data_IF_984878517219
#
_entry.id   IF_984878517219
#
_cell.length_a   1.000
_cell.length_b   1.000
_cell.length_c   1.000
_cell.angle_alpha   90.00
_cell.angle_beta   90.00
_cell.angle_gamma   90.00
#
_symmetry.space_group_name_H-M   'P 1'
#
loop_
_entity.id
_entity.type
_entity.pdbx_description
1 polymer ?
#
# COMPACT_ATOMS: atom_id res chain seq x y z
N UNK A 1 -0.48 -27.20 -11.96
CA UNK A 1 1.51 -26.79 -11.54
C UNK A 1 1.60 -26.00 -9.99
N UNK A 2 2.68 -26.66 -9.82
CA UNK A 2 2.90 -26.55 -8.33
C UNK A 2 4.36 -25.52 -8.62
N UNK A 3 3.15 -24.02 -7.77
CA UNK A 3 4.77 -23.02 -8.16
C UNK A 3 5.34 -23.52 -6.98
N UNK A 4 6.98 -22.86 -7.10
CA UNK A 4 7.35 -23.31 -6.61
C UNK A 4 7.93 -21.79 -5.39
N UNK A 5 7.96 -21.88 -4.44
CA UNK A 5 8.03 -20.59 -3.69
C UNK A 5 9.17 -19.85 -3.60
N UNK A 6 9.21 -18.33 -4.14
CA UNK A 6 10.90 -17.99 -4.45
C UNK A 6 10.52 -17.28 -5.78
N UNK A 7 11.16 -17.52 -6.42
CA UNK A 7 11.07 -16.98 -8.15
C UNK A 7 10.08 -17.13 -9.02
N UNK A 8 9.58 -18.35 -9.05
CA UNK A 8 8.28 -18.48 -9.82
C UNK A 8 7.14 -17.69 -9.22
N UNK A 9 7.23 -17.14 -7.88
CA UNK A 9 6.23 -16.07 -7.36
C UNK A 9 6.57 -14.74 -8.09
N UNK A 10 7.39 -14.48 -7.84
CA UNK A 10 8.59 -12.94 -9.02
C UNK A 10 7.67 -12.95 -10.17
N UNK A 11 8.30 -14.24 -10.85
CA UNK A 11 7.79 -14.43 -12.38
C UNK A 11 6.21 -14.71 -12.42
N UNK A 12 5.27 -15.56 -11.48
CA UNK A 12 4.13 -14.69 -11.51
C UNK A 12 3.90 -13.34 -11.62
N UNK A 13 4.07 -12.68 -10.32
CA UNK A 13 3.67 -11.30 -10.45
C UNK A 13 4.22 -10.32 -11.60
N UNK A 14 5.51 -10.91 -12.11
CA UNK A 14 6.18 -10.53 -14.20
C UNK A 14 5.21 -10.76 -14.89
N UNK A 15 4.40 -11.61 -14.96
CA UNK A 15 3.41 -12.14 -15.96
C UNK A 15 2.27 -11.08 -15.90
N UNK A 16 1.38 -10.56 -14.75
CA UNK A 16 0.55 -9.73 -14.80
C UNK A 16 0.45 -8.27 -15.44
N UNK A 17 -0.02 -8.16 -16.62
CA UNK A 17 0.70 -7.01 -17.37
C UNK A 17 -0.90 -6.25 -17.72
N UNK A 18 -0.59 -4.78 -17.77
CA UNK A 18 -1.71 -4.67 -18.74
C UNK A 18 -2.15 -5.08 -19.75
N UNK A 19 -3.34 -5.17 -19.91
CA UNK A 19 -4.06 -5.41 -21.13
C UNK A 19 -3.89 -4.49 -22.33
N UNK A 20 -4.39 -3.09 -21.67
CA UNK A 20 -4.95 -2.06 -22.79
C UNK A 20 -3.65 -1.39 -22.33
N UNK A 21 -3.42 0.11 -23.64
CA UNK A 21 -2.26 0.93 -23.74
C UNK A 21 -2.65 1.78 -22.67
N UNK A 22 -2.09 2.71 -21.93
CA UNK A 22 -1.88 3.49 -21.11
C UNK A 22 -3.24 4.45 -21.42
N UNK A 23 -4.35 5.30 -20.99
CA UNK A 23 -4.78 5.99 -21.42
C UNK A 23 -4.24 7.57 -21.26
N UNK A 24 -4.38 8.38 -21.97
CA UNK A 24 -3.91 10.01 -22.44
C UNK A 24 -4.66 10.77 -22.16
N UNK A 25 -5.92 10.55 -22.13
CA UNK A 25 -7.01 11.09 -22.10
C UNK A 25 -7.33 11.41 -20.23
N UNK A 26 -7.99 12.67 -19.49
CA UNK A 26 -8.55 12.83 -18.18
C UNK A 26 -9.82 12.00 -18.63
N UNK A 27 -9.53 11.34 -17.35
CA UNK A 27 -11.00 10.56 -16.91
C UNK A 27 -11.89 11.91 -15.79
N UNK A 28 -12.90 12.08 -15.97
CA UNK A 28 -13.59 12.57 -14.85
C UNK A 28 -13.27 12.46 -13.63
N UNK A 29 -13.10 13.18 -12.51
CA UNK A 29 -12.88 13.08 -10.95
C UNK A 29 -13.66 11.67 -10.47
N UNK A 30 -14.66 11.70 -10.86
CA UNK A 30 -15.92 10.30 -10.20
C UNK A 30 -15.61 9.25 -10.86
N UNK A 31 -14.99 9.32 -11.66
CA UNK A 31 -14.47 7.68 -12.35
C UNK A 31 -12.91 7.60 -12.25
N UNK A 32 -12.62 8.57 -11.78
CA UNK A 32 -10.92 8.23 -11.32
C UNK A 32 -10.79 7.25 -9.96
N UNK A 33 -9.68 6.03 -10.28
CA UNK A 33 -9.86 5.58 -9.59
C UNK A 33 -8.73 5.93 -8.38
N UNK A 34 -9.68 5.80 -7.27
CA UNK A 34 -9.01 6.40 -6.02
C UNK A 34 -7.76 5.45 -5.18
N UNK A 35 -7.33 6.17 -4.51
CA UNK A 35 -5.90 5.61 -3.71
C UNK A 35 -5.81 6.34 -2.99
N UNK A 36 -5.77 5.99 -1.35
CA UNK A 36 -5.80 6.45 -0.16
C UNK A 36 -4.36 6.22 0.76
N UNK A 37 -4.68 6.63 1.31
CA UNK A 37 -3.36 6.60 2.19
C UNK A 37 -3.06 7.43 3.60
N UNK A 38 -2.81 7.18 4.56
CA UNK A 38 -3.16 8.02 5.80
C UNK A 38 -1.78 8.50 6.39
N UNK A 39 -1.84 9.48 7.13
CA UNK A 39 -0.47 10.13 7.78
C UNK A 39 -1.18 10.67 9.25
N UNK A 40 -0.91 9.62 10.65
CA UNK A 40 -1.04 10.66 11.50
C UNK A 40 0.32 12.10 12.24
N UNK A 41 -0.39 13.34 11.58
CA UNK A 41 0.35 14.23 11.83
C UNK A 41 0.60 14.80 12.98
N UNK A 42 -0.17 14.28 14.33
CA UNK A 42 -0.20 14.56 15.72
C UNK A 42 1.30 13.52 16.24
N UNK A 43 1.50 11.95 15.52
CA UNK A 43 3.09 12.01 15.98
C UNK A 43 3.72 12.27 15.08
N UNK A 44 4.07 12.68 13.84
CA UNK A 44 5.09 13.11 13.55
C UNK A 44 4.56 13.77 12.68
N UNK A 45 5.37 15.18 12.06
CA UNK A 45 5.60 16.14 10.52
C UNK A 45 5.34 15.15 9.79
N UNK A 46 4.61 15.61 8.77
CA UNK A 46 4.92 15.38 7.00
C UNK A 46 6.45 15.22 6.40
N UNK A 47 6.95 14.56 5.96
CA UNK A 47 8.59 15.28 5.64
C UNK A 47 9.22 14.25 4.72
N UNK A 48 10.55 14.30 4.18
CA UNK A 48 10.72 13.72 2.92
C UNK A 48 11.21 12.19 3.10
N UNK A 49 10.62 11.61 3.82
CA UNK A 49 10.57 10.09 4.28
C UNK A 49 9.54 9.73 3.91
N UNK A 50 8.17 10.31 3.68
CA UNK A 50 7.22 10.01 3.64
C UNK A 50 7.05 10.70 2.16
N UNK A 51 7.30 11.66 1.59
CA UNK A 51 7.37 12.09 0.14
C UNK A 51 7.64 11.09 -0.53
N UNK A 52 8.43 9.80 -0.43
CA UNK A 52 9.04 9.29 -1.38
C UNK A 52 7.27 8.06 -1.62
N UNK A 53 6.41 8.37 -0.96
CA UNK A 53 5.31 7.14 -1.21
C UNK A 53 4.26 7.87 -2.54
N UNK A 54 4.63 9.18 -2.20
CA UNK A 54 3.69 10.31 -3.19
C UNK A 54 4.59 9.65 -4.67
N UNK A 55 5.87 10.33 -4.41
CA UNK A 55 7.21 10.30 -5.50
C UNK A 55 6.36 8.70 -6.53
N UNK A 56 6.49 8.09 -5.55
CA UNK A 56 6.13 6.31 -6.23
C UNK A 56 5.08 6.20 -7.04
N UNK A 57 4.25 6.97 -6.06
CA UNK A 57 2.59 6.88 -7.18
C UNK A 57 2.82 7.44 -8.46
N UNK A 58 3.33 8.90 -8.91
CA UNK A 58 2.93 9.59 -9.45
C UNK A 58 4.04 9.29 -10.78
N UNK A 59 5.34 8.63 -10.45
CA UNK A 59 6.13 7.96 -11.25
C UNK A 59 6.10 6.46 -11.90
N UNK A 60 4.36 5.62 -11.39
CA UNK A 60 3.96 4.54 -11.74
C UNK A 60 2.77 4.78 -12.08
N UNK A 61 2.15 5.31 -11.24
CA UNK A 61 0.41 5.46 -11.66
C UNK A 61 -0.23 6.20 -12.47
N UNK A 62 -1.02 5.98 -13.47
CA UNK A 62 -1.50 7.23 -14.64
C UNK A 62 -1.84 7.84 -13.84
N UNK A 63 -1.74 9.35 -13.72
CA UNK A 63 -2.14 10.30 -13.30
C UNK A 63 -3.82 10.62 -14.16
N UNK A 64 -3.83 10.45 -15.36
CA UNK A 64 -4.88 10.61 -16.19
C UNK A 64 -6.48 9.64 -15.42
N UNK A 65 -6.23 8.62 -15.07
CA UNK A 65 -7.08 7.46 -14.96
C UNK A 65 -7.52 7.81 -13.22
N UNK A 66 -5.83 7.69 -12.25
CA UNK A 66 -5.93 7.79 -10.84
C UNK A 66 -5.89 9.12 -10.17
N UNK A 67 -6.47 8.64 -8.80
CA UNK A 67 -6.13 9.83 -7.78
C UNK A 67 -5.44 9.48 -6.48
N UNK A 68 -4.26 9.84 -5.95
CA UNK A 68 -3.84 9.83 -4.88
C UNK A 68 -4.74 10.72 -3.43
N UNK A 69 -5.36 10.29 -2.29
CA UNK A 69 -5.73 11.05 -1.48
C UNK A 69 -5.00 10.66 -0.35
N UNK A 70 -4.39 11.74 0.30
CA UNK A 70 -3.60 11.81 1.77
C UNK A 70 -4.57 11.72 2.67
N UNK A 71 -5.00 11.03 3.32
CA UNK A 71 -5.44 11.56 4.58
C UNK A 71 -4.86 11.86 5.59
N UNK A 72 -5.19 12.57 6.48
CA UNK A 72 -4.31 12.82 7.94
C UNK A 72 -5.81 13.32 9.33
N UNK A 73 -5.01 13.04 10.49
CA UNK A 73 -5.91 13.15 11.54
C UNK A 73 -6.17 14.72 11.62
N UNK A 74 -5.21 15.50 10.93
CA UNK A 74 -4.35 17.30 11.23
C UNK A 74 -4.70 17.75 9.58
N UNK A 75 -4.65 18.88 10.10
CA UNK A 75 -4.55 19.54 8.56
C UNK A 75 -3.11 19.59 8.19
N UNK A 76 -2.85 19.11 6.75
CA UNK A 76 -1.49 19.23 6.21
C UNK A 76 -1.23 20.21 5.69
N UNK A 77 -2.90 21.13 5.12
CA UNK A 77 -2.65 22.15 3.45
C UNK A 77 -1.29 23.34 3.89
N UNK A 78 -0.88 23.54 5.08
CA UNK A 78 0.58 24.07 5.23
C UNK A 78 2.02 23.70 4.71
N UNK A 79 2.06 21.93 4.36
CA UNK A 79 2.95 21.50 4.43
C UNK A 79 3.79 21.76 2.88
N UNK A 80 4.71 22.20 2.49
CA UNK A 80 5.75 22.70 1.87
C UNK A 80 5.91 22.29 0.85
N UNK A 81 6.05 20.54 1.26
CA UNK A 81 6.16 19.34 0.32
C UNK A 81 4.67 19.59 -0.36
N UNK A 82 3.76 19.12 0.27
CA UNK A 82 2.48 18.54 -0.12
C UNK A 82 1.75 19.76 -0.88
N UNK A 83 2.32 20.91 -0.80
CA UNK A 83 1.90 22.15 -1.43
C UNK A 83 2.19 21.98 -2.79
N UNK A 84 3.72 21.71 -2.98
CA UNK A 84 3.53 21.53 -4.27
C UNK A 84 2.88 20.54 -5.20
N UNK A 85 2.66 18.84 -4.75
CA UNK A 85 1.84 18.19 -5.37
C UNK A 85 0.56 18.64 -5.66
N UNK A 86 -0.28 19.61 -4.73
CA UNK A 86 -1.33 19.64 -5.15
C UNK A 86 -1.43 20.87 -5.79
N UNK A 87 -0.63 21.61 -6.64
CA UNK A 87 -0.78 22.66 -7.22
C UNK A 87 0.02 21.93 -8.11
N UNK A 88 1.17 20.82 -8.54
CA UNK A 88 1.44 20.33 -9.91
C UNK A 88 0.17 19.10 -10.66
N UNK A 89 -0.63 18.52 -9.38
CA UNK A 89 -1.69 17.44 -10.02
C UNK A 89 -3.07 17.75 -9.01
N UNK A 90 -3.56 18.58 -9.76
CA UNK A 90 -4.85 19.34 -8.57
C UNK A 90 -6.27 18.23 -9.11
N UNK A 91 -6.17 17.61 -10.56
CA UNK A 91 -6.97 16.46 -10.24
C UNK A 91 -6.78 15.03 -9.81
N UNK A 92 -5.34 15.05 -9.36
CA UNK A 92 -5.08 13.97 -9.31
C UNK A 92 -4.25 13.41 -8.09
N UNK A 93 -3.77 14.64 -7.22
CA UNK A 93 -4.29 14.25 -5.73
C UNK A 93 -4.59 15.84 -4.64
N UNK A 94 -5.38 14.91 -3.45
CA UNK A 94 -5.94 15.79 -2.72
C UNK A 94 -5.68 15.73 -1.18
N UNK A 95 -5.56 16.35 -0.33
CA UNK A 95 -5.37 16.61 1.08
C UNK A 95 -7.05 16.07 1.89
N UNK A 96 -6.95 15.31 2.47
CA UNK A 96 -8.44 15.41 3.36
C UNK A 96 -7.68 14.37 5.23
N UNK A 97 -8.69 15.67 5.76
CA UNK A 97 -9.23 15.20 7.23
C UNK A 97 -9.77 13.59 7.72
N UNK A 98 -9.80 13.49 8.01
CA UNK A 98 -10.11 12.03 8.33
C UNK A 98 -11.40 12.95 9.19
N UNK A 99 -12.60 12.56 8.90
CA UNK A 99 -14.17 12.51 9.90
C UNK A 99 -14.25 10.70 10.59
N UNK A 100 -13.94 10.74 11.62
CA UNK A 100 -14.22 8.87 11.86
C UNK A 100 -15.34 8.45 12.34
N UNK A 101 -16.24 9.17 12.86
CA UNK A 101 -18.04 9.52 13.37
C UNK A 101 -18.99 9.49 11.84
N UNK A 102 -18.04 10.45 11.02
CA UNK A 102 -18.87 10.60 9.66
C UNK A 102 -18.51 9.41 8.43
N UNK A 103 -17.38 8.71 8.87
CA UNK A 103 -16.67 7.43 7.83
C UNK A 103 -17.42 6.36 8.39
N UNK A 104 -17.69 6.59 9.79
CA UNK A 104 -18.48 5.45 10.19
C UNK A 104 -19.99 5.32 10.27
N UNK A 105 -20.36 6.53 10.15
CA UNK A 105 -22.19 6.19 9.63
C UNK A 105 -22.69 5.21 8.53
N UNK A 106 -23.98 4.49 9.51
CA UNK A 106 -24.42 4.11 8.59
C UNK A 106 -23.40 2.42 8.12
N UNK A 107 -22.53 2.00 8.95
CA UNK A 107 -22.07 0.49 9.53
C UNK A 107 -22.72 0.58 10.61
N UNK A 108 -21.80 -0.85 10.97
CA UNK A 108 -22.17 -1.63 12.54
C UNK A 108 -21.47 -0.74 13.27
N UNK A 109 -20.12 0.04 13.06
CA UNK A 109 -19.33 0.67 14.00
C UNK A 109 -20.10 2.50 14.37
N UNK A 110 -21.11 2.82 13.74
CA UNK A 110 -21.95 4.03 14.16
C UNK A 110 -22.32 4.05 15.44
N UNK A 111 -22.11 5.08 15.76
CA UNK A 111 -21.87 5.33 17.50
C UNK A 111 -21.20 4.47 18.28
N UNK A 112 -20.48 4.08 17.78
CA UNK A 112 -19.72 2.95 18.78
C UNK A 112 -18.39 3.42 19.34
N UNK A 113 -18.20 3.39 20.75
CA UNK A 113 -16.77 3.54 21.84
C UNK A 113 -15.73 3.21 20.92
N UNK A 114 -15.23 2.39 19.78
CA UNK A 114 -14.35 1.87 19.44
C UNK A 114 -13.97 2.62 18.84
N UNK A 115 -14.81 3.76 17.63
CA UNK A 115 -14.28 4.79 16.59
C UNK A 115 -13.08 5.36 17.50
N UNK A 116 -13.26 5.42 18.95
CA UNK A 116 -11.91 6.27 19.86
C UNK A 116 -10.73 5.23 19.72
N UNK A 117 -10.41 4.25 19.41
CA UNK A 117 -9.86 3.45 19.50
C UNK A 117 -8.18 4.11 18.79
N UNK A 118 -7.17 4.18 19.50
CA UNK A 118 -5.92 4.37 18.64
C UNK A 118 -4.84 4.21 19.38
N UNK A 119 -3.63 3.91 19.13
CA UNK A 119 -2.30 3.36 19.58
C UNK A 119 -1.45 4.64 19.14
N UNK A 120 0.12 4.52 20.32
CA UNK A 120 1.68 5.35 19.79
C UNK A 120 1.81 5.01 18.48
N UNK A 121 1.99 3.96 17.66
CA UNK A 121 2.18 3.40 16.19
C UNK A 121 1.53 3.53 14.77
N UNK A 122 0.23 4.28 15.75
CA UNK A 122 -1.07 4.34 14.64
C UNK A 122 -1.21 2.92 14.07
N UNK A 123 -1.55 2.01 14.35
CA UNK A 123 -1.82 1.21 13.92
C UNK A 123 -2.83 0.23 13.70
N UNK A 124 -3.73 0.63 15.24
CA UNK A 124 -5.20 0.26 15.12
C UNK A 124 -6.28 0.93 15.15
N UNK A 125 -5.96 2.86 14.68
CA UNK A 125 -6.29 3.50 13.99
C UNK A 125 -6.39 3.86 12.60
N UNK A 126 -5.46 3.31 12.38
CA UNK A 126 -4.81 2.93 11.27
C UNK A 126 -5.39 2.09 10.29
N UNK A 127 -5.62 0.88 10.76
CA UNK A 127 -6.27 -0.36 10.44
C UNK A 127 -8.11 -0.05 10.34
N UNK A 128 -8.86 0.69 11.47
CA UNK A 128 -9.87 0.95 11.36
C UNK A 128 -10.02 1.98 10.10
N UNK A 129 -9.48 3.30 10.18
CA UNK A 129 -9.20 4.30 9.14
C UNK A 129 -9.68 3.82 7.23
N UNK A 130 -8.26 2.40 7.28
CA UNK A 130 -8.40 1.81 6.06
C UNK A 130 -9.23 1.40 5.53
N UNK A 131 -10.55 0.92 6.88
CA UNK A 131 -11.52 0.06 6.27
C UNK A 131 -12.40 1.28 6.36
N UNK A 132 -12.70 1.65 6.98
CA UNK A 132 -13.55 2.82 6.75
C UNK A 132 -13.62 3.88 5.42
N UNK A 133 -12.16 3.75 4.74
CA UNK A 133 -12.02 4.70 3.82
C UNK A 133 -12.79 3.84 2.38
N UNK A 134 -11.76 2.79 3.01
CA UNK A 134 -12.45 1.67 1.51
C UNK A 134 -14.08 1.45 1.28
N UNK A 135 -14.40 1.70 2.14
CA UNK A 135 -16.10 1.27 2.33
C UNK A 135 -16.56 2.42 1.72
N UNK A 136 -16.38 3.40 2.14
CA UNK A 136 -17.10 4.61 1.67
C UNK A 136 -17.17 5.86 0.35
N UNK A 137 -15.31 4.70 -0.08
CA UNK A 137 -14.90 5.65 -0.99
C UNK A 137 -14.67 4.59 -2.67
N UNK A 138 -14.87 3.13 -1.83
CA UNK A 138 -13.48 2.14 -2.96
C UNK A 138 -12.23 2.44 -3.08
N UNK A 139 -11.66 1.55 -3.61
CA UNK A 139 -10.58 1.64 -4.64
C UNK A 139 -9.11 1.04 -3.78
N UNK A 140 -8.14 1.61 -3.64
CA UNK A 140 -7.02 0.84 -3.43
C UNK A 140 -5.93 1.98 -2.06
N UNK A 141 -6.53 0.98 -1.16
CA UNK A 141 -5.75 1.49 0.16
C UNK A 141 -4.14 0.97 -0.13
N UNK A 142 -2.57 1.93 0.17
CA UNK A 142 -1.55 1.83 0.16
C UNK A 142 -1.06 2.49 1.14
N UNK A 143 -0.27 1.63 2.41
CA UNK A 143 0.26 2.23 3.42
C UNK A 143 1.46 2.67 3.06
N UNK A 144 1.81 4.39 4.00
CA UNK A 144 2.67 5.55 3.48
C UNK A 144 3.93 5.04 3.02
N UNK A 145 4.28 4.14 3.76
CA UNK A 145 5.76 3.73 3.96
C UNK A 145 6.13 2.27 2.77
N UNK A 146 4.87 2.41 1.50
CA UNK A 146 5.45 1.55 0.71
C UNK A 146 5.62 2.21 -0.63
N UNK A 147 6.85 1.68 -1.44
CA UNK A 147 7.36 2.39 -2.68
C UNK A 147 6.63 1.54 -3.89
N UNK A 148 6.00 2.45 -4.35
CA UNK A 148 5.07 1.12 -5.86
C UNK A 148 6.09 1.22 -6.99
N UNK A 149 6.54 0.56 -7.49
CA UNK A 149 7.46 0.07 -8.70
C UNK A 149 6.58 0.03 -10.21
N UNK A 150 5.55 -0.28 -10.33
CA UNK A 150 4.68 -0.36 -11.50
C UNK A 150 3.02 -0.14 -11.17
N UNK A 151 2.91 0.28 -12.63
CA UNK A 151 1.21 0.53 -12.56
C UNK A 151 0.20 -0.71 -11.70
N UNK A 152 -0.34 -0.46 -10.91
CA UNK A 152 -1.41 -1.51 -10.32
C UNK A 152 -2.38 -1.79 -11.08
N UNK A 153 -2.84 -0.68 -12.44
CA UNK A 153 -4.19 -1.30 -13.18
C UNK A 153 -4.39 -2.68 -13.26
N UNK A 154 -3.53 -3.97 -13.42
CA UNK A 154 -3.90 -5.14 -13.51
C UNK A 154 -4.33 -5.78 -12.49
N UNK A 155 -4.48 -5.38 -11.49
CA UNK A 155 -4.73 -6.04 -10.17
C UNK A 155 -6.21 -5.33 -9.98
N UNK A 156 -7.05 -4.17 -10.48
CA UNK A 156 -7.55 -3.50 -10.06
C UNK A 156 -8.93 -4.26 -10.38
N UNK A 157 -8.87 -5.45 -11.09
CA UNK A 157 -10.23 -6.61 -11.76
C UNK A 157 -10.99 -6.95 -10.11
N UNK A 158 -10.27 -7.14 -9.46
CA UNK A 158 -10.74 -7.70 -8.35
C UNK A 158 -10.85 -7.06 -6.53
N UNK A 159 -11.08 -7.62 -5.47
CA UNK A 159 -11.43 -7.09 -4.64
C UNK A 159 -9.88 -8.00 -3.59
N UNK A 160 -8.86 -7.12 -3.18
CA UNK A 160 -8.09 -8.39 -2.28
C UNK A 160 -7.64 -7.69 -1.22
N UNK A 161 -6.63 -8.54 -0.69
CA UNK A 161 -6.01 -8.10 0.68
C UNK A 161 -4.43 -8.87 0.56
N UNK A 162 -3.20 -8.06 0.76
CA UNK A 162 -2.46 -9.12 0.77
C UNK A 162 -1.25 -9.82 1.29
N UNK A 163 -1.03 -11.05 0.80
CA UNK A 163 -0.39 -11.46 2.07
C UNK A 163 0.86 -11.30 3.00
N UNK A 164 1.01 -11.34 3.96
CA UNK A 164 1.85 -10.84 4.57
C UNK A 164 3.62 -11.69 4.41
N UNK A 165 3.30 -12.72 5.21
CA UNK A 165 5.07 -13.22 4.86
C UNK A 165 4.38 -15.34 4.60
N UNK A 166 5.48 -15.93 3.93
CA UNK A 166 5.26 -16.88 3.59
C UNK A 166 5.26 -18.07 4.30
N UNK A 167 5.90 -18.28 6.00
CA UNK A 167 5.93 -19.40 6.71
C UNK A 167 5.52 -19.13 8.29
N UNK A 168 5.76 -17.77 8.58
CA UNK A 168 6.09 -17.85 10.20
C UNK A 168 4.63 -17.67 10.83
N UNK A 169 4.21 -16.86 9.91
CA UNK A 169 2.48 -16.06 10.01
C UNK A 169 1.03 -16.50 9.99
N UNK A 170 1.51 -18.30 11.02
CA UNK A 170 0.53 -19.23 10.77
C UNK A 170 -0.83 -18.43 11.18
N UNK A 171 -0.91 -17.39 12.20
CA UNK A 171 -2.16 -16.56 12.79
C UNK A 171 -2.68 -15.00 12.39
N UNK A 172 -1.38 -15.04 11.71
CA UNK A 172 -1.31 -13.24 10.42
C UNK A 172 -1.16 -13.30 9.39
N UNK A 173 -1.56 -14.22 8.36
CA UNK A 173 -0.88 -14.53 7.32
C UNK A 173 -0.89 -13.16 6.45
N UNK A 174 -1.96 -12.68 6.27
CA UNK A 174 -1.96 -11.36 5.79
C UNK A 174 -1.64 -10.37 6.23
N UNK A 175 -2.02 -8.93 5.20
CA UNK A 175 -1.30 -7.52 5.30
C UNK A 175 -2.05 -6.65 4.82
N UNK A 176 -2.54 -5.15 5.54
CA UNK A 176 -3.19 -4.19 4.65
C UNK A 176 -2.67 -3.37 4.41
N UNK A 177 -1.11 -3.18 4.41
CA UNK A 177 0.03 -2.77 3.41
C UNK A 177 -0.68 -1.95 2.08
N UNK A 178 -1.36 -3.04 0.89
CA UNK A 178 -1.83 -2.94 -0.01
C UNK A 178 -2.92 -3.57 -0.10
N UNK A 179 -4.10 -3.09 -0.37
CA UNK A 179 -5.45 -3.66 -0.64
C UNK A 179 -6.39 -2.85 -1.64
N UNK A 180 -7.15 -3.37 -2.20
CA UNK A 180 -8.26 -3.06 -2.62
C UNK A 180 -9.99 -3.71 -2.58
N UNK A 181 -10.87 -2.27 -2.36
CA UNK A 181 -12.27 -3.35 -1.78
C UNK A 181 -13.48 -2.11 -3.01
N UNK A 182 -14.61 -2.57 -3.10
CA UNK A 182 -15.26 -2.04 -4.00
C UNK A 182 -15.54 -1.12 -2.65
N UNK A 183 -16.58 0.28 -3.20
CA UNK A 183 -17.30 0.86 -2.48
C UNK A 183 -18.55 0.35 -1.94
N UNK A 184 -19.11 0.05 -0.33
CA UNK A 184 -20.06 -0.56 -0.22
C UNK A 184 -19.24 -2.47 0.09
N UNK A 185 -18.52 -2.36 -0.08
CA UNK A 185 -18.22 -3.80 -0.37
C UNK A 185 -18.58 -5.04 0.55
N UNK A 186 -19.36 -6.21 0.57
CA UNK A 186 -19.94 -6.67 1.48
C UNK A 186 -18.87 -7.66 2.46
N UNK A 187 -18.27 -7.74 1.82
CA UNK A 187 -16.56 -7.91 2.72
C UNK A 187 -16.30 -7.16 4.19
N UNK A 188 -16.20 -5.62 3.69
CA UNK A 188 -15.95 -4.57 4.85
C UNK A 188 -17.06 -4.68 5.27
N UNK A 189 -18.87 -4.98 4.99
CA UNK A 189 -19.85 -4.87 6.07
C UNK A 189 -19.64 -6.08 7.40
N UNK A 190 -18.74 -7.30 6.64
CA UNK A 190 -18.82 -8.20 7.93
C UNK A 190 -17.43 -8.38 8.39
N UNK A 191 -16.60 -7.18 7.67
CA UNK A 191 -15.31 -6.93 8.65
C UNK A 191 -16.11 -5.69 9.87
N UNK A 192 -16.20 -4.81 9.93
CA UNK A 192 -16.87 -4.12 11.05
C UNK A 192 -17.88 -4.96 12.00
N UNK A 193 -18.81 -5.80 11.15
CA UNK A 193 -19.61 -6.66 12.24
C UNK A 193 -18.81 -7.17 13.28
N UNK A 194 -17.53 -8.00 12.54
CA UNK A 194 -16.75 -9.03 13.37
C UNK A 194 -15.99 -7.80 14.45
N UNK A 195 -15.74 -6.07 14.16
CA UNK A 195 -15.38 -5.20 14.99
C UNK A 195 -15.72 -4.77 16.18
N UNK A 196 -17.24 -4.54 15.69
CA UNK A 196 -18.27 -4.65 17.01
C UNK A 196 -18.30 -5.51 17.63
N UNK A 197 -18.35 -6.65 17.86
CA UNK A 197 -18.81 -8.22 18.15
C UNK A 197 -17.77 -8.37 18.75
N UNK A 198 -16.91 -8.48 18.75
CA UNK A 198 -15.15 -9.36 18.79
C UNK A 198 -14.71 -8.12 20.34
N UNK A 199 -13.83 -8.64 21.21
CA UNK A 199 -13.60 -8.32 21.87
C UNK A 199 -12.47 -6.59 21.27
N UNK A 200 -12.24 -5.36 21.98
CA UNK A 200 -11.76 -4.25 21.64
C UNK A 200 -10.38 -4.53 21.04
N UNK A 201 -9.92 -4.09 20.28
CA UNK A 201 -8.53 -4.07 19.69
C UNK A 201 -7.69 -3.65 20.99
N UNK A 202 -6.32 -4.75 21.25
CA UNK A 202 -5.05 -4.03 21.79
C UNK A 202 -4.34 -3.03 21.57
N UNK A 203 -3.76 -2.14 21.87
CA UNK A 203 -3.15 -0.98 21.86
C UNK A 203 -1.68 -1.57 21.00
N UNK A 204 -0.87 -1.04 20.01
CA UNK A 204 0.13 -2.14 19.32
C UNK A 204 -0.23 -3.06 18.74
N UNK A 205 -1.24 -3.81 18.64
CA UNK A 205 -1.37 -5.19 18.00
C UNK A 205 -1.83 -4.78 16.24
N UNK A 206 -2.01 -5.83 15.42
CA UNK A 206 -2.44 -6.38 14.22
C UNK A 206 -4.51 -6.62 14.59
N UNK A 207 -5.14 -6.82 15.62
CA UNK A 207 -5.93 -7.27 15.94
C UNK A 207 -7.06 -6.76 15.16
N UNK A 208 -7.56 -5.44 14.54
CA UNK A 208 -8.15 -5.08 13.05
C UNK A 208 -7.36 -5.05 11.84
N UNK A 209 -6.17 -5.50 11.61
CA UNK A 209 -5.19 -5.96 10.44
C UNK A 209 -5.70 -7.33 10.17
N UNK A 210 -4.08 -7.67 10.20
CA UNK A 210 -3.85 -9.28 9.56
C UNK A 210 -4.55 -10.27 10.70
N UNK A 211 -4.75 -10.21 11.44
CA UNK A 211 -5.85 -11.18 12.80
C UNK A 211 -7.01 -10.98 12.25
N UNK A 212 -8.03 -9.67 11.57
CA UNK A 212 -9.24 -9.46 11.35
C UNK A 212 -9.45 -10.21 9.77
N UNK A 213 -8.58 -9.81 9.02
CA UNK A 213 -8.44 -10.55 8.06
C UNK A 213 -8.42 -11.50 8.03
N UNK A 214 -7.48 -12.35 8.34
CA UNK A 214 -7.71 -13.74 8.40
C UNK A 214 -9.06 -14.43 9.17
N UNK A 215 -9.46 -13.86 10.23
CA UNK A 215 -11.26 -14.20 10.85
C UNK A 215 -12.06 -14.34 9.62
N UNK A 216 -12.33 -12.78 8.48
CA UNK A 216 -13.27 -12.46 8.02
C UNK A 216 -12.99 -13.70 7.15
N UNK A 217 -11.87 -13.72 6.50
CA UNK A 217 -11.75 -14.66 5.24
C UNK A 217 -12.20 -16.06 5.48
N UNK A 218 -11.85 -16.88 6.96
CA UNK A 218 -12.23 -17.56 7.56
C UNK A 218 -13.62 -17.89 7.33
N UNK A 219 -14.63 -17.03 7.86
CA UNK A 219 -16.09 -17.23 8.38
C UNK A 219 -17.10 -17.12 6.60
N UNK A 220 -16.27 -16.58 5.83
CA UNK A 220 -16.75 -16.54 4.09
C UNK A 220 -16.25 -18.01 4.06
N UNK A 221 -15.42 -18.55 4.17
CA UNK A 221 -15.14 -19.93 3.44
C UNK A 221 -16.13 -20.56 4.13
N UNK A 222 -16.14 -20.68 5.39
CA UNK A 222 -16.81 -21.49 6.50
C UNK A 222 -18.32 -21.30 5.80
N UNK A 223 -18.59 -20.17 5.80
CA UNK A 223 -20.36 -19.79 4.95
C UNK A 223 -20.86 -20.08 3.31
N UNK A 224 -19.43 -21.04 3.36
CA UNK A 224 -19.14 -20.80 1.03
C UNK A 224 -19.39 -19.71 0.72
N UNK A 225 -18.76 -18.30 1.43
CA UNK A 225 -19.17 -17.43 0.27
C UNK A 225 -17.71 -17.12 -0.46
N UNK A 226 -17.11 -17.14 -1.76
CA UNK A 226 -16.33 -16.65 -2.57
C UNK A 226 -15.94 -15.80 -1.75
N UNK A 227 -14.17 -15.88 -0.99
CA UNK A 227 -13.67 -14.79 -0.53
C UNK A 227 -13.04 -14.07 -1.05
N UNK A 228 -12.70 -12.49 -0.73
CA UNK A 228 -11.65 -12.06 -1.62
C UNK A 228 -10.00 -12.60 -1.94
N UNK A 229 -9.70 -12.18 -2.99
CA UNK A 229 -8.36 -12.76 -3.34
C UNK A 229 -7.08 -12.42 -2.78
N UNK A 230 -6.54 -13.20 -2.18
CA UNK A 230 -5.10 -13.34 -1.38
C UNK A 230 -4.04 -12.80 -2.92
N UNK A 231 -3.50 -11.09 -2.47
CA UNK A 231 -2.49 -11.02 -3.59
C UNK A 231 -0.83 -11.73 -3.30
N UNK A 232 -0.24 -12.66 -3.36
CA UNK A 232 0.46 -13.43 -3.09
C UNK A 232 2.12 -12.25 -2.41
N UNK A 233 2.64 -12.28 -1.36
CA UNK A 233 3.28 -11.68 -0.74
C UNK A 233 4.87 -11.05 -1.58
N UNK A 234 5.17 -11.48 -2.62
CA UNK A 234 6.08 -10.96 -4.05
C UNK A 234 5.39 -10.24 -4.52
N UNK A 235 4.36 -9.68 -4.07
CA UNK A 235 3.61 -8.76 -5.23
C UNK A 235 4.31 -7.40 -4.79
N UNK A 236 3.94 -7.20 -3.03
CA UNK A 236 4.52 -6.04 -2.44
C UNK A 236 4.30 -6.52 -1.16
N UNK A 237 5.23 -7.31 -0.69
CA UNK A 237 6.11 -7.29 0.56
C UNK A 237 7.01 -8.49 0.52
N UNK A 238 7.79 -8.25 -0.47
CA UNK A 238 9.30 -9.35 -0.98
C UNK A 238 10.33 -9.23 -0.21
N UNK A 239 9.85 -8.73 1.16
CA UNK A 239 11.24 -8.10 1.75
C UNK A 239 11.45 -9.55 3.42
N UNK A 240 9.99 -9.70 3.43
CA UNK A 240 9.26 -10.42 4.88
C UNK A 240 9.90 -11.86 4.52
N UNK A 241 9.90 -12.58 3.31
CA UNK A 241 10.12 -13.76 3.34
C UNK A 241 11.31 -14.33 3.29
N UNK A 242 11.11 -15.85 2.63
CA UNK A 242 12.78 -16.77 2.92
C UNK A 242 13.81 -16.19 2.58
N UNK A 243 15.14 -16.29 3.28
CA UNK A 243 16.50 -15.59 2.63
C UNK A 243 16.52 -16.06 1.37
N UNK A 244 16.50 -16.73 0.85
CA UNK A 244 16.85 -17.23 -0.41
C UNK A 244 15.90 -16.34 -1.44
N UNK A 245 15.05 -15.87 -1.46
CA UNK A 245 14.10 -15.12 -2.16
C UNK A 245 13.35 -14.21 -1.73
N UNK A 246 13.84 -13.33 -0.92
CA UNK A 246 13.67 -12.24 -0.29
C UNK A 246 14.26 -10.57 -1.06
N UNK A 247 13.96 -9.74 -1.64
CA UNK A 247 14.47 -8.83 -1.71
C UNK A 247 15.72 -8.32 -0.35
N UNK A 248 16.63 -7.79 -0.99
CA UNK A 248 17.76 -7.19 -0.06
C UNK A 248 16.92 -5.97 0.40
N UNK A 249 17.15 -5.68 2.32
CA UNK A 249 17.06 -4.85 3.16
C UNK A 249 17.11 -3.60 2.28
N UNK A 250 16.25 -2.81 2.24
CA UNK A 250 16.22 -1.66 2.23
C UNK A 250 17.27 -0.42 3.00
N UNK A 251 17.50 -0.66 3.75
CA UNK A 251 18.28 0.38 4.78
C UNK A 251 19.60 -0.08 5.10
N UNK A 252 20.41 -1.68 4.59
CA UNK A 252 21.48 -1.79 4.96
C UNK A 252 22.15 -0.93 3.37
N UNK A 253 23.59 -0.53 3.88
CA UNK A 253 24.15 -0.22 2.80
C UNK A 253 24.80 -1.63 1.81
N UNK A 254 24.74 -1.12 0.80
CA UNK A 254 25.29 -1.94 -0.49
C UNK A 254 27.10 -2.74 -0.13
N UNK A 255 26.70 -3.55 0.37
CA UNK A 255 28.27 -4.10 0.75
C UNK A 255 27.83 -5.47 -0.36
N UNK A 256 27.81 -5.38 -2.01
CA UNK A 256 27.27 -5.69 -3.22
C UNK A 256 27.39 -7.32 -3.13
N UNK A 257 28.54 -7.45 -2.82
CA UNK A 257 28.96 -8.73 -2.40
C UNK A 257 28.60 -10.27 -1.72
N UNK A 258 27.78 -8.67 -0.18
CA UNK A 258 27.00 -9.67 0.39
C UNK A 258 25.34 -9.55 0.14
N UNK A 259 25.20 -8.56 -0.21
CA UNK A 259 23.84 -7.78 -0.37
C UNK A 259 23.41 -8.78 -1.46
N UNK A 260 23.43 -9.52 -1.94
CA UNK A 260 22.78 -10.57 -2.43
C UNK A 260 22.29 -11.85 -1.25
N UNK A 261 22.37 -11.43 -0.24
CA UNK A 261 22.06 -12.15 0.95
C UNK A 261 22.40 -13.60 0.74
N UNK A 262 23.55 -13.74 -0.46
CA UNK A 262 23.76 -15.21 -0.28
C UNK A 262 22.98 -15.94 -1.66
N UNK A 263 22.09 -15.26 -2.32
CA UNK A 263 20.57 -15.90 -3.29
C UNK A 263 21.10 -15.15 -4.13
N UNK A 264 21.58 -14.08 -5.11
CA UNK A 264 21.89 -13.87 -6.53
C UNK A 264 20.49 -13.09 -6.57
N UNK A 265 20.54 -12.23 -6.10
CA UNK A 265 19.76 -10.74 -5.91
C UNK A 265 20.58 -9.59 -6.08
N UNK A 266 21.26 -9.49 -6.98
CA UNK A 266 22.17 -8.48 -7.57
C UNK A 266 21.58 -7.50 -8.53
N UNK A 267 21.95 -6.18 -8.24
CA UNK A 267 21.94 -5.02 -9.18
C UNK A 267 22.51 -5.31 -10.48
N UNK A 268 21.68 -4.27 -11.53
CA UNK A 268 22.47 -5.08 -12.98
C UNK A 268 21.93 -6.41 -13.38
N UNK A 269 21.36 -7.34 -12.37
CA UNK A 269 20.99 -8.56 -12.40
C UNK A 269 19.49 -9.09 -12.16
N UNK A 270 19.47 -10.10 -10.87
CA UNK A 270 18.42 -10.49 -10.76
C UNK A 270 17.59 -9.40 -10.03
N UNK A 271 17.61 -8.79 -9.20
CA UNK A 271 17.09 -7.64 -8.36
C UNK A 271 17.00 -6.61 -9.28
N UNK A 272 17.21 -6.34 -10.47
CA UNK A 272 16.53 -5.26 -11.25
C UNK A 272 15.35 -6.04 -12.21
N UNK A 273 15.55 -7.18 -12.41
CA UNK A 273 14.32 -7.82 -12.85
C UNK A 273 13.22 -8.39 -11.99
N UNK A 274 13.60 -8.09 -10.79
CA UNK A 274 12.55 -8.65 -10.13
C UNK A 274 11.94 -7.18 -9.46
N UNK A 275 12.22 -6.34 -9.48
CA UNK A 275 11.81 -4.74 -9.32
C UNK A 275 11.22 -4.18 -10.24
N UNK A 276 11.16 -5.11 -11.52
CA UNK A 276 10.53 -5.02 -12.80
C UNK A 276 9.54 -5.52 -13.26
N UNK A 277 9.49 -7.03 -11.68
CA UNK A 277 8.21 -7.77 -11.96
C UNK A 277 7.11 -7.09 -10.62
N UNK A 278 7.53 -6.80 -9.43
CA UNK A 278 6.81 -6.50 -8.69
C UNK A 278 6.29 -5.08 -8.71
N UNK A 279 5.07 -4.96 -7.68
CA UNK A 279 3.92 -3.51 -7.46
C UNK A 279 4.18 -3.00 -6.76
N UNK A 280 5.00 -3.61 -5.89
CA UNK A 280 5.61 -2.09 -4.64
C UNK A 280 6.78 -3.25 -3.92
N UNK A 281 7.42 -2.40 -2.40
CA UNK A 281 8.13 -2.88 -2.00
C UNK A 281 7.52 -2.08 -0.14
N UNK A 282 7.01 -2.25 0.17
CA UNK A 282 6.60 -2.11 1.84
C UNK A 282 7.96 -1.87 3.05
N UNK A 283 7.98 -1.31 3.62
CA UNK A 283 8.71 -0.99 4.18
C UNK A 283 8.73 -1.49 5.46
N UNK A 284 7.70 -1.96 6.16
CA UNK A 284 6.98 -2.66 7.60
C UNK A 284 7.37 -1.26 8.78
N UNK A 285 7.17 0.06 8.65
CA UNK A 285 7.10 0.74 9.63
C UNK A 285 8.20 1.30 10.04
N UNK A 286 9.29 1.42 9.21
CA UNK A 286 10.92 1.69 9.58
C UNK A 286 10.97 2.71 9.54
N UNK A 287 10.21 3.91 9.97
CA UNK A 287 10.68 5.20 9.95
C UNK A 287 11.67 5.83 10.50
N UNK A 288 12.21 5.60 11.59
CA UNK A 288 13.91 5.66 12.23
C UNK A 288 15.15 5.49 11.10
N UNK A 289 14.60 4.37 10.03
CA UNK A 289 15.27 4.07 9.36
C UNK A 289 15.83 4.98 7.95
N UNK A 290 16.93 5.63 7.90
CA UNK A 290 17.23 6.33 6.30
C UNK A 290 17.48 5.26 5.40
N UNK A 291 17.33 5.85 3.94
CA UNK A 291 17.95 5.20 2.59
C UNK A 291 19.41 5.15 2.82
N UNK A 292 20.34 3.66 3.20
CA UNK A 292 21.77 4.28 2.70
C UNK A 292 22.18 5.38 1.11
N UNK A 293 23.15 6.41 1.58
CA UNK A 293 23.72 6.82 0.32
C UNK A 293 24.25 6.28 -0.49
N UNK A 294 23.51 5.51 -1.82
CA UNK A 294 24.39 4.73 -2.99
C UNK A 294 23.78 3.44 -3.08
N UNK A 295 22.75 3.48 -1.90
CA UNK A 295 22.06 2.07 -2.00
C UNK A 295 21.05 1.60 -2.86
N UNK A 296 20.45 0.27 -3.13
CA UNK A 296 20.08 -0.31 -4.16
C UNK A 296 18.80 0.67 -4.67
N UNK A 297 17.67 1.18 -3.08
CA UNK A 297 16.88 2.17 -2.81
C UNK A 297 17.04 3.29 -3.68
N UNK A 298 17.56 3.80 -3.20
CA UNK A 298 18.34 5.19 -3.73
C UNK A 298 18.68 4.88 -5.27
N UNK A 299 19.54 4.68 -5.76
CA UNK A 299 19.56 3.39 -7.36
C UNK A 299 18.54 3.65 -8.13
N UNK A 300 18.12 2.39 -7.75
CA UNK A 300 16.99 1.71 -8.40
C UNK A 300 15.31 2.05 -8.58
N UNK A 301 14.87 2.64 -7.34
CA UNK A 301 14.21 3.24 -7.30
C UNK A 301 13.89 5.06 -7.04
N UNK A 302 14.47 5.47 -6.62
CA UNK A 302 14.23 7.00 -5.65
C UNK A 302 14.82 7.71 -7.36
N UNK A 303 15.91 7.28 -7.47
CA UNK A 303 16.43 8.23 -8.98
C UNK A 303 15.20 7.70 -9.76
N UNK A 304 14.82 6.71 -10.39
CA UNK A 304 14.04 6.28 -11.42
C UNK A 304 12.88 7.58 -10.77
N UNK A 305 11.74 7.52 -9.91
CA UNK A 305 10.98 8.25 -9.94
C UNK A 305 11.39 9.96 -9.74
N UNK A 306 12.28 10.35 -9.49
CA UNK A 306 12.85 11.52 -9.66
C UNK A 306 12.91 12.07 -11.38
N UNK A 307 13.46 11.17 -12.05
CA UNK A 307 13.66 10.96 -13.21
C UNK A 307 12.43 11.02 -14.36
N UNK A 308 11.39 10.43 -13.80
CA UNK A 308 9.89 10.24 -14.29
C UNK A 308 8.96 12.19 -14.43
N UNK A 309 9.35 12.21 -12.90
CA UNK A 309 8.73 13.57 -12.31
C UNK A 309 9.27 14.50 -13.77
N UNK A 310 10.57 14.96 -13.22
CA UNK A 310 11.49 15.74 -14.26
C UNK A 310 10.88 15.38 -15.51
N UNK A 311 11.01 14.53 -16.21
CA UNK A 311 10.37 13.92 -17.51
C UNK A 311 9.20 14.31 -18.18
N UNK A 312 7.88 14.37 -16.92
CA UNK A 312 6.82 14.57 -17.05
C UNK A 312 6.39 16.26 -16.59
N UNK A 313 7.20 17.44 -15.99
CA UNK A 313 7.37 18.52 -15.91
C UNK A 313 7.61 19.34 -17.03
N UNK A 314 8.83 18.86 -17.58
CA UNK A 314 9.46 19.52 -18.89
C UNK A 314 8.24 18.86 -19.90
N UNK A 315 7.43 18.11 -20.36
CA UNK A 315 6.32 17.96 -20.96
C UNK A 315 5.23 18.42 -20.84
N UNK A 316 4.76 19.29 -19.62
CA UNK A 316 3.62 20.06 -19.03
C UNK A 316 3.93 21.25 -19.56
N UNK A 317 5.47 22.04 -19.73
CA UNK A 317 5.98 23.38 -20.23
C UNK A 317 5.74 23.36 -21.37
N UNK A 318 5.77 22.17 -22.76
CA UNK A 318 5.79 22.66 -23.88
C UNK A 318 4.78 22.40 -24.33
#
# INVERSE_FOLDING_TARGET
>A
MSLRFGMDCYDLAGSIKNPFPSKTEDLPESQRTEFHTYWRADLAPFGPRQEWMIKSFFATQNPHTTRLVLWSNGDLSGNEILSKYVRRFPRSFALRIVDIPKLASGTELDGNELLKSKDKKAWVDGDLIRLLLLWNYGGVWVDMDSLLTRDLEPLLEHEFVTQWDCYDKKYSPLNGALMRFRQHSAYLCEAFHIMATDTPPRPGSTDWGSILYLKLYRRLVAASIPPFKILPFCFSDGRSCRLDNRLPDPFTADYWKAAAGGYGMEEGGMLDGVLGKVFGVHLHNQWEKEFPKGGWVERLLLKKYERKLDASEKRDEL
#
